data_IF_601125830699
#
_entry.id   IF_601125830699
#
_cell.length_a   1.000
_cell.length_b   1.000
_cell.length_c   1.000
_cell.angle_alpha   90.00
_cell.angle_beta   90.00
_cell.angle_gamma   90.00
#
_symmetry.space_group_name_H-M   'P 1'
#
loop_
_entity.id
_entity.type
_entity.pdbx_description
1 polymer ?
#
# COMPACT_ATOMS: atom_id res chain seq x y z
N UNK A 1 -25.95 -0.96 -9.21
CA UNK A 1 -25.09 -1.94 -9.40
C UNK A 1 -23.74 -1.68 -8.95
N UNK A 2 -22.58 -2.64 -9.04
CA UNK A 2 -21.39 -2.52 -8.60
C UNK A 2 -20.38 -3.79 -9.48
N UNK A 3 -19.75 -3.05 -10.54
CA UNK A 3 -19.42 -3.49 -11.48
C UNK A 3 -20.03 -4.78 -11.78
N UNK A 4 -20.60 -6.40 -11.89
CA UNK A 4 -21.02 -7.04 -12.63
C UNK A 4 -21.73 -7.72 -11.72
N UNK A 5 -22.33 -7.23 -10.50
CA UNK A 5 -23.03 -7.33 -9.57
C UNK A 5 -24.53 -6.30 -9.41
N UNK A 6 -25.55 -7.04 -9.54
CA UNK A 6 -26.79 -5.96 -9.69
C UNK A 6 -27.62 -6.73 -8.56
N UNK A 7 -28.22 -5.20 -7.73
CA UNK A 7 -29.30 -5.50 -6.94
C UNK A 7 -29.62 -4.09 -6.59
N UNK A 8 -30.42 -4.29 -5.23
CA UNK A 8 -30.16 -3.05 -4.21
C UNK A 8 -29.64 -2.86 -3.53
N UNK A 9 -28.98 -4.17 -2.97
CA UNK A 9 -27.74 -4.31 -1.99
C UNK A 9 -26.45 -3.51 -2.52
N UNK A 10 -26.49 -3.68 -3.54
CA UNK A 10 -24.95 -3.08 -4.66
C UNK A 10 -25.18 -1.92 -4.84
N UNK A 11 -26.14 -1.08 -4.43
CA UNK A 11 -26.47 0.87 -5.23
C UNK A 11 -25.39 1.36 -4.09
N UNK A 12 -25.19 2.65 -4.41
CA UNK A 12 -24.11 3.79 -4.31
C UNK A 12 -24.89 4.46 -3.26
N UNK A 13 -24.47 4.82 -1.93
CA UNK A 13 -25.06 5.86 -1.32
C UNK A 13 -24.35 6.79 -0.22
N UNK A 14 -24.60 7.70 0.21
CA UNK A 14 -23.63 8.52 0.72
C UNK A 14 -24.73 8.33 1.96
N UNK A 15 -24.63 8.85 3.47
CA UNK A 15 -25.25 8.37 4.43
C UNK A 15 -24.84 9.91 5.30
N UNK A 16 -25.66 10.48 5.46
CA UNK A 16 -25.11 12.00 6.24
C UNK A 16 -25.63 12.27 7.56
N UNK A 17 -24.98 12.65 8.67
CA UNK A 17 -25.25 13.02 9.89
C UNK A 17 -25.59 14.46 10.05
N UNK A 18 -25.17 15.71 8.96
CA UNK A 18 -25.62 16.60 9.11
C UNK A 18 -26.52 17.44 8.03
N UNK A 19 -27.27 18.74 8.13
CA UNK A 19 -27.76 19.21 6.90
C UNK A 19 -26.13 19.94 6.05
N UNK A 20 -25.14 20.43 5.93
CA UNK A 20 -24.06 20.42 5.62
C UNK A 20 -23.45 19.53 4.56
N UNK A 21 -23.26 18.06 5.48
CA UNK A 21 -23.16 17.19 4.41
C UNK A 21 -23.81 16.59 3.49
N UNK A 22 -25.19 16.50 3.90
CA UNK A 22 -26.12 16.67 2.93
C UNK A 22 -25.75 18.03 1.41
N UNK A 23 -25.68 19.03 2.29
CA UNK A 23 -25.60 19.51 0.79
C UNK A 23 -24.44 19.71 0.27
N UNK A 24 -23.03 19.36 1.15
CA UNK A 24 -22.01 19.04 0.01
C UNK A 24 -22.29 18.00 -0.69
N UNK A 25 -22.56 17.03 -0.27
CA UNK A 25 -22.51 15.47 -1.11
C UNK A 25 -23.31 16.12 -1.97
N UNK A 26 -24.65 16.67 -2.06
CA UNK A 26 -25.55 17.13 -3.20
C UNK A 26 -24.33 17.97 -4.46
N UNK A 27 -23.99 18.84 -3.98
CA UNK A 27 -23.14 19.44 -4.99
C UNK A 27 -21.93 18.98 -5.67
N UNK A 28 -21.44 17.89 -4.97
CA UNK A 28 -20.38 17.22 -5.40
C UNK A 28 -21.33 16.54 -6.60
N UNK A 29 -22.75 16.22 -6.50
CA UNK A 29 -23.21 15.18 -7.58
C UNK A 29 -23.04 15.86 -8.82
N UNK A 30 -24.17 17.13 -8.63
CA UNK A 30 -24.35 18.39 -9.27
C UNK A 30 -22.69 18.57 -10.59
N UNK A 31 -21.90 19.01 -9.46
CA UNK A 31 -20.45 18.80 -10.37
C UNK A 31 -20.45 18.08 -10.88
N UNK A 32 -19.93 16.91 -10.77
CA UNK A 32 -20.04 15.18 -11.74
C UNK A 32 -20.46 15.05 -12.64
N UNK A 33 -21.99 15.49 -12.59
CA UNK A 33 -22.87 15.56 -13.59
C UNK A 33 -22.45 16.48 -14.55
N UNK A 34 -22.47 17.46 -13.87
CA UNK A 34 -21.75 18.73 -15.28
C UNK A 34 -20.60 18.61 -16.18
N UNK A 35 -19.59 18.23 -15.24
CA UNK A 35 -17.89 18.06 -16.09
C UNK A 35 -18.16 17.13 -16.87
N UNK A 36 -19.63 16.03 -17.30
CA UNK A 36 -19.38 15.49 -18.31
C UNK A 36 -17.75 13.78 -17.81
N UNK A 37 -17.43 13.96 -16.53
CA UNK A 37 -16.52 13.08 -16.33
C UNK A 37 -17.31 11.58 -16.29
N UNK A 38 -18.47 11.56 -16.61
CA UNK A 38 -19.60 10.19 -16.50
C UNK A 38 -20.30 10.29 -17.70
N UNK A 39 -20.16 9.35 -18.37
CA UNK A 39 -21.34 8.80 -19.68
C UNK A 39 -22.98 8.71 -19.02
N UNK A 40 -23.06 8.93 -18.00
CA UNK A 40 -24.08 8.38 -17.70
C UNK A 40 -24.71 9.21 -16.05
N UNK A 41 -25.70 9.83 -15.74
CA UNK A 41 -25.83 10.97 -14.92
C UNK A 41 -25.69 9.77 -13.59
N UNK A 42 -24.98 10.35 -12.52
CA UNK A 42 -24.29 9.99 -11.31
C UNK A 42 -26.16 9.53 -10.41
N UNK A 43 -25.88 8.08 -9.85
CA UNK A 43 -27.49 8.15 -9.41
C UNK A 43 -27.62 7.29 -7.59
N UNK A 44 -26.29 8.01 -7.00
CA UNK A 44 -25.96 7.91 -6.08
C UNK A 44 -27.21 8.38 -4.71
N UNK A 45 -27.47 7.20 -4.39
CA UNK A 45 -28.53 8.01 -3.38
C UNK A 45 -27.86 8.96 -2.28
N UNK A 46 -28.40 9.97 -1.44
CA UNK A 46 -27.93 11.41 -0.17
C UNK A 46 -28.80 10.68 0.14
N UNK A 47 -29.02 9.63 1.80
CA UNK A 47 -30.06 9.53 2.52
C UNK A 47 -29.39 10.06 3.93
N UNK A 48 -30.62 10.48 5.27
CA UNK A 48 -29.57 10.39 6.56
C UNK A 48 -29.11 9.23 7.11
N UNK A 49 -28.34 9.12 7.80
CA UNK A 49 -27.66 8.18 8.48
C UNK A 49 -28.91 7.74 9.20
N UNK A 50 -29.07 6.11 9.52
CA UNK A 50 -29.66 5.66 10.58
C UNK A 50 -29.27 4.67 11.31
N UNK A 51 -29.82 3.75 11.98
CA UNK A 51 -28.65 3.33 12.82
C UNK A 51 -27.67 2.26 12.17
N UNK A 52 -26.57 2.39 12.66
CA UNK A 52 -25.47 1.18 11.86
C UNK A 52 -25.51 -0.01 12.93
N UNK A 53 -25.81 -1.02 11.58
CA UNK A 53 -25.74 -2.31 11.97
C UNK A 53 -24.23 -3.00 11.71
N UNK A 54 -23.41 -3.26 12.37
CA UNK A 54 -22.22 -3.67 11.89
C UNK A 54 -22.40 -5.38 11.06
N UNK A 55 -21.97 -5.51 10.15
CA UNK A 55 -21.50 -6.51 9.40
C UNK A 55 -20.70 -7.76 10.16
N UNK A 56 -21.43 -9.07 9.98
CA UNK A 56 -20.59 -10.14 10.52
C UNK A 56 -19.12 -9.97 10.82
N UNK A 57 -18.85 -10.69 11.74
CA UNK A 57 -17.17 -10.72 12.01
C UNK A 57 -16.66 -11.28 10.69
N UNK A 58 -16.76 -12.45 9.84
CA UNK A 58 -16.40 -12.47 8.93
C UNK A 58 -16.25 -11.84 7.75
N UNK A 59 -17.35 -11.03 7.75
CA UNK A 59 -17.71 -10.23 6.31
C UNK A 59 -16.40 -8.84 6.60
N UNK A 60 -16.39 -8.80 7.88
CA UNK A 60 -15.59 -7.22 8.43
C UNK A 60 -14.07 -7.49 8.21
N UNK A 61 -13.42 -6.57 7.40
CA UNK A 61 -11.63 -6.20 7.26
C UNK A 61 -11.86 -7.77 6.16
N UNK A 62 -12.73 -8.19 5.12
CA UNK A 62 -12.50 -9.67 4.74
C UNK A 62 -11.50 -10.06 3.47
N UNK A 63 -10.96 -8.88 2.79
CA UNK A 63 -10.32 -8.35 1.53
C UNK A 63 -8.72 -8.17 2.50
N UNK A 64 -8.71 -8.12 4.01
CA UNK A 64 -7.62 -7.88 4.64
C UNK A 64 -7.26 -9.61 5.27
N UNK A 65 -8.65 -10.08 5.75
CA UNK A 65 -8.65 -11.07 6.07
C UNK A 65 -7.85 -12.26 5.38
N UNK A 66 -8.16 -12.01 4.22
CA UNK A 66 -7.80 -12.21 2.82
C UNK A 66 -6.19 -12.27 2.22
N UNK A 67 -5.45 -11.67 2.95
CA UNK A 67 -4.06 -11.02 2.53
C UNK A 67 -4.17 -9.79 1.48
N UNK A 68 -5.79 -9.55 0.91
CA UNK A 68 -6.18 -8.58 -0.63
C UNK A 68 -5.95 -7.10 0.23
N UNK A 69 -4.97 -6.37 -0.52
CA UNK A 69 -5.13 -5.04 0.49
C UNK A 69 -6.85 -4.47 0.39
N UNK A 70 -7.27 -3.60 1.15
CA UNK A 70 -8.66 -2.97 1.42
C UNK A 70 -9.77 -2.25 0.87
N UNK A 71 -9.16 -2.63 -0.92
CA UNK A 71 -9.97 -2.15 -1.46
C UNK A 71 -10.05 -2.77 -3.17
N UNK A 72 -8.80 -3.90 -3.44
CA UNK A 72 -8.51 -4.18 -4.73
C UNK A 72 -8.47 -3.16 -5.65
N UNK A 73 -8.52 -1.86 -5.11
CA UNK A 73 -7.73 -1.03 -6.47
C UNK A 73 -6.12 -0.92 -6.05
N UNK A 74 -5.74 -1.74 -7.67
CA UNK A 74 -3.86 -1.27 -7.83
C UNK A 74 -4.22 0.12 -7.70
N UNK A 75 -3.77 0.60 -6.26
CA UNK A 75 -2.99 2.02 -6.43
C UNK A 75 -2.32 2.56 -7.60
N UNK A 76 -2.99 3.62 -8.30
CA UNK A 76 -1.96 3.72 -9.51
C UNK A 76 -0.69 3.82 -9.48
N UNK A 77 -0.41 3.40 -10.48
CA UNK A 77 1.29 3.94 -10.41
C UNK A 77 1.41 5.34 -10.40
N UNK A 78 2.83 5.78 -9.37
CA UNK A 78 3.16 7.13 -9.09
C UNK A 78 4.46 7.19 -9.81
N UNK A 79 4.26 7.94 -11.10
CA UNK A 79 5.43 8.14 -12.32
C UNK A 79 5.68 9.60 -11.80
N UNK A 80 7.18 10.27 -10.73
CA UNK A 80 7.59 11.40 -10.84
C UNK A 80 8.65 11.31 -11.45
N UNK A 81 9.15 12.69 -11.94
CA UNK A 81 10.86 13.34 -11.80
C UNK A 81 11.40 12.64 -11.31
N UNK A 82 12.71 12.50 -11.62
CA UNK A 82 13.95 12.34 -10.35
C UNK A 82 14.05 13.91 -9.69
N UNK A 83 13.81 15.14 -10.07
CA UNK A 83 13.53 16.46 -9.86
C UNK A 83 12.67 16.12 -8.52
N UNK A 84 11.50 16.11 -9.27
CA UNK A 84 10.58 16.08 -7.57
C UNK A 84 10.36 14.95 -6.71
N UNK A 85 11.15 13.83 -7.03
CA UNK A 85 11.40 12.88 -6.12
C UNK A 85 12.55 13.33 -5.01
N UNK A 86 13.50 14.33 -5.43
CA UNK A 86 14.81 14.77 -4.39
C UNK A 86 14.07 15.79 -4.03
N UNK A 87 13.14 16.58 -4.13
CA UNK A 87 12.26 17.52 -3.31
C UNK A 87 11.79 17.10 -2.33
N UNK A 88 11.32 15.83 -2.24
CA UNK A 88 10.41 14.99 -1.70
C UNK A 88 10.90 14.42 -0.93
N UNK A 89 11.73 13.49 -0.85
CA UNK A 89 12.58 12.59 -0.01
C UNK A 89 14.03 13.35 0.52
N UNK A 90 14.46 12.84 1.94
CA UNK A 90 15.56 13.34 2.13
C UNK A 90 16.75 12.82 1.26
N UNK A 91 18.09 13.40 1.49
CA UNK A 91 19.21 12.74 0.62
C UNK A 91 19.47 11.22 1.06
N UNK A 92 19.74 10.61 2.11
CA UNK A 92 19.33 9.28 2.50
C UNK A 92 18.56 8.47 1.83
N UNK A 93 17.14 9.16 1.77
CA UNK A 93 16.16 8.03 1.37
C UNK A 93 16.03 8.06 -0.14
N UNK A 94 16.38 9.56 -0.80
CA UNK A 94 17.13 9.11 -2.04
C UNK A 94 17.51 8.68 -2.24
N UNK A 95 18.51 7.96 -1.98
CA UNK A 95 20.23 7.35 -1.99
C UNK A 95 19.59 5.84 -2.17
N UNK A 96 18.68 5.71 -1.48
CA UNK A 96 18.43 4.10 -0.97
C UNK A 96 17.26 3.92 -2.16
N UNK A 97 15.99 4.73 -2.25
CA UNK A 97 14.94 4.63 -2.84
C UNK A 97 15.35 4.88 -4.04
N UNK A 98 15.65 5.59 -4.64
CA UNK A 98 15.61 5.88 -6.25
C UNK A 98 17.47 5.63 -6.71
N UNK A 99 18.22 5.53 -6.18
CA UNK A 99 19.66 5.49 -6.35
C UNK A 99 20.27 4.05 -6.15
N UNK A 100 19.00 3.08 -5.57
CA UNK A 100 19.52 1.96 -4.89
C UNK A 100 20.45 1.45 -4.24
N UNK A 101 20.68 2.29 -3.23
CA UNK A 101 21.90 2.08 -1.79
C UNK A 101 21.43 1.09 -0.92
N UNK A 102 22.03 1.22 0.00
CA UNK A 102 21.78 0.31 1.32
C UNK A 102 22.53 0.86 2.56
N UNK A 103 21.61 1.22 3.26
CA UNK A 103 22.38 1.63 4.65
C UNK A 103 23.06 0.35 5.45
N UNK A 104 24.19 1.26 6.38
CA UNK A 104 24.78 0.16 6.72
C UNK A 104 24.07 -0.66 7.68
N UNK A 105 24.49 -1.93 7.82
CA UNK A 105 24.11 -3.08 8.83
C UNK A 105 24.03 -2.44 10.00
N UNK A 106 23.02 -3.16 10.55
CA UNK A 106 22.62 -2.81 12.37
C UNK A 106 22.05 -1.05 12.39
N UNK A 107 22.18 -0.55 11.63
CA UNK A 107 21.68 1.08 11.92
C UNK A 107 20.26 1.25 11.74
N UNK A 108 19.79 0.58 11.01
CA UNK A 108 18.23 0.75 10.69
C UNK A 108 17.01 0.87 11.90
N UNK A 109 16.70 2.11 11.99
CA UNK A 109 15.33 2.05 13.04
C UNK A 109 14.47 0.91 13.45
N UNK A 110 14.05 0.32 11.98
CA UNK A 110 13.02 -0.37 12.13
C UNK A 110 13.88 -2.06 12.03
N UNK A 111 14.92 -1.98 12.79
CA UNK A 111 16.12 -3.02 12.72
C UNK A 111 14.73 -4.32 13.97
N UNK A 112 15.04 -3.70 15.21
CA UNK A 112 14.33 -4.04 16.27
C UNK A 112 13.26 -3.78 16.56
N UNK A 113 12.35 -3.18 15.71
CA UNK A 113 10.99 -2.39 15.84
C UNK A 113 9.96 -3.51 16.28
N UNK A 114 9.63 -3.84 17.33
CA UNK A 114 8.37 -5.06 17.52
C UNK A 114 7.24 -4.92 17.32
N UNK A 115 6.77 -3.07 17.36
CA UNK A 115 5.36 -2.83 17.29
C UNK A 115 4.38 -3.41 15.95
N UNK A 116 3.23 -3.79 16.74
CA UNK A 116 2.56 -4.09 15.63
C UNK A 116 1.91 -2.80 14.96
N UNK A 117 1.99 -3.11 13.62
CA UNK A 117 2.08 -2.05 12.33
C UNK A 117 2.17 -2.39 11.24
N UNK A 118 2.04 -1.49 10.44
CA UNK A 118 2.29 -1.83 8.23
C UNK A 118 3.11 -1.12 8.13
N UNK A 119 4.47 -1.57 7.39
CA UNK A 119 5.45 -0.97 7.05
C UNK A 119 5.09 -0.86 5.73
N UNK A 120 5.00 0.86 5.27
CA UNK A 120 4.55 1.02 4.30
C UNK A 120 6.49 2.31 3.28
N UNK A 121 5.73 2.28 1.97
CA UNK A 121 7.40 2.81 1.11
C UNK A 121 7.47 3.96 1.62
N UNK A 122 8.69 4.25 1.90
CA UNK A 122 9.11 5.84 2.35
C UNK A 122 9.04 6.67 1.03
N UNK A 123 8.75 6.49 0.11
CA UNK A 123 8.69 7.57 -1.05
C UNK A 123 7.08 7.57 -1.43
N UNK A 124 6.28 6.89 -0.77
CA UNK A 124 4.97 6.85 -1.49
C UNK A 124 3.71 6.14 -0.86
N UNK A 125 3.98 6.13 0.28
CA UNK A 125 2.80 5.63 1.36
C UNK A 125 2.41 4.29 0.65
N UNK A 126 2.89 3.62 0.14
CA UNK A 126 2.39 2.11 -0.50
C UNK A 126 2.63 1.09 0.95
N UNK A 127 1.44 0.41 1.22
CA UNK A 127 1.61 -0.53 2.31
C UNK A 127 2.86 -1.85 2.04
N UNK A 128 3.62 -2.25 2.19
CA UNK A 128 4.08 -3.14 1.40
C UNK A 128 4.78 -4.82 2.41
N UNK A 129 5.23 -4.57 4.38
CA UNK A 129 5.01 -5.34 4.47
C UNK A 129 4.30 -5.00 6.17
N UNK A 130 3.75 -6.52 6.77
CA UNK A 130 3.45 -6.33 8.05
C UNK A 130 4.46 -6.58 9.17
N UNK A 131 4.39 -6.07 10.42
CA UNK A 131 5.10 -6.41 11.35
C UNK A 131 5.16 -8.20 11.61
N UNK A 132 3.82 -8.55 11.60
CA UNK A 132 3.36 -10.11 11.79
C UNK A 132 4.24 -11.26 11.36
N UNK A 133 4.50 -10.61 10.17
CA UNK A 133 5.84 -10.71 8.82
C UNK A 133 7.18 -11.01 9.28
N UNK A 134 7.37 -9.70 9.84
CA UNK A 134 8.87 -9.49 10.33
C UNK A 134 9.69 -11.03 11.24
N UNK A 135 10.91 -11.16 11.01
CA UNK A 135 11.32 -12.09 11.84
C UNK A 135 13.52 -11.25 12.36
N UNK A 136 13.84 -12.03 13.12
CA UNK A 136 15.12 -11.44 13.19
C UNK A 136 15.87 -12.36 12.60
N UNK A 137 16.66 -11.88 11.31
CA UNK A 137 17.50 -13.27 10.33
C UNK A 137 19.32 -12.67 10.77
N UNK A 138 19.33 -11.53 11.98
CA UNK A 138 20.51 -11.80 12.19
C UNK A 138 21.55 -11.05 11.01
N UNK A 139 21.15 -10.68 10.13
CA UNK A 139 21.82 -9.50 8.61
C UNK A 139 21.93 -8.41 8.88
N UNK A 140 21.76 -7.68 10.24
CA UNK A 140 22.01 -6.31 10.11
C UNK A 140 20.58 -5.47 9.57
N UNK A 141 19.49 -5.96 8.64
CA UNK A 141 18.56 -5.25 8.21
C UNK A 141 17.55 -5.92 8.49
N UNK A 142 16.11 -4.97 8.72
CA UNK A 142 14.73 -5.86 8.40
C UNK A 142 14.10 -6.92 8.00
N UNK A 143 13.84 -7.98 8.21
CA UNK A 143 13.76 -8.84 7.21
C UNK A 143 12.53 -9.53 7.59
N UNK A 144 11.91 -9.62 6.01
CA UNK A 144 9.95 -9.94 6.37
C UNK A 144 9.78 -11.64 5.77
N UNK A 145 9.52 -12.31 6.29
CA UNK A 145 8.93 -13.66 5.71
C UNK A 145 7.96 -13.86 4.21
N UNK A 146 7.12 -12.87 4.00
CA UNK A 146 5.98 -12.12 3.05
C UNK A 146 5.63 -10.79 2.65
N UNK A 147 5.92 -10.19 1.96
CA UNK A 147 5.37 -9.30 1.36
C UNK A 147 3.76 -8.85 1.41
N UNK A 148 3.29 -7.89 1.29
CA UNK A 148 1.88 -7.82 1.14
C UNK A 148 1.63 -7.97 -0.22
N UNK A 149 0.63 -9.09 -0.08
CA UNK A 149 -0.03 -9.31 -2.00
C UNK A 149 0.25 -8.20 -2.94
N UNK A 150 0.83 -8.12 -4.10
CA UNK A 150 0.51 -7.12 -5.53
C UNK A 150 1.01 -5.78 -4.69
N UNK A 151 1.84 -5.90 -3.62
CA UNK A 151 2.43 -4.43 -3.39
C UNK A 151 4.11 -4.20 -3.65
N UNK A 152 4.80 -5.11 -4.11
CA UNK A 152 6.07 -5.64 -4.37
C UNK A 152 6.05 -5.85 -6.00
N UNK A 153 7.09 -5.56 -6.51
CA UNK A 153 7.62 -6.14 -7.69
C UNK A 153 9.09 -6.97 -7.82
N UNK A 154 9.60 -8.04 -7.90
CA UNK A 154 10.96 -8.70 -8.05
C UNK A 154 11.51 -8.58 -9.38
N UNK A 155 12.55 -8.56 -9.24
CA UNK A 155 13.39 -7.89 -11.01
C UNK A 155 15.33 -8.60 -10.16
N UNK A 156 15.48 -9.14 -11.58
CA UNK A 156 16.64 -9.49 -11.81
C UNK A 156 17.83 -8.61 -11.42
N UNK A 157 18.60 -8.77 -10.19
CA UNK A 157 19.61 -7.76 -10.36
C UNK A 157 21.80 -8.17 -10.57
N UNK A 158 21.81 -8.23 -11.26
CA UNK A 158 23.54 -8.51 -11.54
C UNK A 158 24.35 -7.55 -11.22
N UNK A 159 23.78 -6.54 -10.60
CA UNK A 159 25.15 -5.58 -10.00
C UNK A 159 25.61 -5.97 -9.05
N UNK A 160 27.40 -5.21 -8.98
CA UNK A 160 27.95 -5.91 -8.03
C UNK A 160 28.86 -7.36 -8.12
N UNK A 161 28.61 -7.96 -9.42
CA UNK A 161 29.16 -9.35 -9.75
C UNK A 161 28.44 -10.10 -9.11
N UNK A 162 26.96 -10.13 -8.65
CA UNK A 162 25.85 -11.25 -8.16
C UNK A 162 24.63 -11.21 -8.64
N UNK A 163 24.64 -12.01 -8.42
CA UNK A 163 22.92 -12.58 -9.05
C UNK A 163 21.82 -12.40 -7.68
N UNK A 164 21.15 -11.67 -7.67
CA UNK A 164 20.65 -11.76 -6.69
C UNK A 164 18.96 -11.34 -7.05
N UNK A 165 17.98 -11.32 -5.88
CA UNK A 165 16.71 -10.55 -6.67
C UNK A 165 16.05 -8.95 -5.74
N UNK A 166 16.10 -8.29 -6.79
CA UNK A 166 15.86 -6.82 -6.14
C UNK A 166 13.88 -6.86 -5.44
N UNK A 167 14.07 -6.25 -4.64
CA UNK A 167 12.70 -5.99 -4.35
C UNK A 167 12.05 -4.46 -4.54
N UNK A 168 11.04 -4.20 -5.25
CA UNK A 168 10.44 -2.84 -5.33
C UNK A 168 8.78 -2.45 -5.30
N UNK A 169 8.80 -1.15 -4.28
CA UNK A 169 7.77 -0.91 -4.46
C UNK A 169 6.54 -0.89 -5.80
N UNK A 170 5.76 -1.89 -5.62
CA UNK A 170 4.81 -2.11 -7.17
C UNK A 170 4.42 -0.02 -8.09
N UNK A 171 4.28 -0.18 -6.75
CA UNK A 171 3.84 1.60 -7.18
C UNK A 171 4.26 2.68 -7.81
N UNK A 172 5.01 3.10 -7.23
CA UNK A 172 6.52 4.19 -7.44
C UNK A 172 7.75 3.40 -8.14
N UNK A 173 8.22 1.85 -7.97
CA UNK A 173 9.07 1.44 -8.56
C UNK A 173 10.40 1.73 -7.35
N UNK A 174 10.60 2.10 -6.64
CA UNK A 174 11.57 2.41 -5.39
C UNK A 174 12.41 1.09 -5.22
N UNK A 175 13.61 1.29 -5.06
CA UNK A 175 14.18 0.06 -4.58
C UNK A 175 13.84 -0.08 -2.95
N UNK A 176 13.49 -0.89 -2.56
CA UNK A 176 13.42 -1.38 -1.07
C UNK A 176 14.59 -2.25 -0.45
N UNK A 177 15.00 -3.24 -1.26
CA UNK A 177 15.75 -4.42 -0.67
C UNK A 177 15.99 -5.03 -1.77
N UNK A 178 16.30 -6.41 -0.81
CA UNK A 178 16.57 -7.74 -2.17
C UNK A 178 15.76 -8.87 -0.99
N UNK A 179 15.54 -10.30 -1.89
CA UNK A 179 15.02 -11.52 -1.24
C UNK A 179 15.43 -12.00 -1.68
N UNK A 180 15.92 -13.24 -0.75
CA UNK A 180 16.63 -14.57 -0.94
C UNK A 180 15.90 -15.50 -0.48
N UNK A 181 16.05 -17.22 -0.83
CA UNK A 181 15.61 -18.18 -0.57
C UNK A 181 15.89 -19.00 0.84
N UNK A 182 16.56 -18.03 1.81
CA UNK A 182 17.10 -18.66 2.98
C UNK A 182 16.04 -18.01 4.30
N UNK A 183 15.46 -18.44 4.20
CA UNK A 183 14.37 -17.60 5.43
C UNK A 183 14.01 -18.92 6.55
N UNK A 184 13.62 -18.83 7.16
CA UNK A 184 13.84 -19.80 8.76
C UNK A 184 12.25 -20.41 8.77
N UNK A 185 11.26 -19.62 7.87
CA UNK A 185 9.67 -19.75 7.75
C UNK A 185 9.58 -20.77 6.83
N UNK A 186 8.62 -21.22 6.74
CA UNK A 186 7.52 -21.87 6.00
C UNK A 186 7.87 -21.79 4.65
N UNK A 187 7.92 -20.02 4.46
CA UNK A 187 7.77 -20.17 3.16
C UNK A 187 9.25 -19.99 2.41
N UNK A 188 10.34 -19.88 3.31
CA UNK A 188 11.51 -19.99 3.28
C UNK A 188 12.37 -18.75 2.11
N UNK A 189 11.38 -17.82 2.27
CA UNK A 189 11.79 -16.17 2.17
C UNK A 189 12.36 -15.43 2.73
N UNK A 190 13.69 -15.01 2.35
CA UNK A 190 13.67 -13.44 3.58
C UNK A 190 14.19 -12.41 2.87
N UNK A 191 12.80 -11.11 2.68
CA UNK A 191 12.86 -10.21 2.10
C UNK A 191 13.55 -9.10 3.30
N UNK A 192 15.19 -8.83 2.72
CA UNK A 192 16.06 -8.16 3.11
C UNK A 192 15.98 -6.40 3.21
N UNK A 193 15.27 -5.94 3.78
CA UNK A 193 14.66 -4.51 3.29
C UNK A 193 15.20 -3.49 4.03
N UNK A 194 15.88 -2.48 3.40
CA UNK A 194 16.18 -1.32 3.99
C UNK A 194 15.01 -0.55 5.14
N UNK A 195 15.95 -0.10 6.18
CA UNK A 195 14.95 0.65 6.87
C UNK A 195 14.46 2.09 6.35
N UNK A 196 15.66 2.87 6.13
CA UNK A 196 15.12 4.12 5.29
C UNK A 196 14.49 3.96 4.01
N UNK A 197 14.12 2.87 3.44
CA UNK A 197 13.18 2.62 2.10
C UNK A 197 11.62 2.52 2.64
N UNK A 198 11.21 2.29 4.54
CA UNK A 198 9.73 2.38 4.70
C UNK A 198 9.92 3.06 5.96
N UNK A 199 8.41 3.79 6.22
CA UNK A 199 8.11 4.46 7.52
C UNK A 199 7.44 3.70 7.76
#
# INVERSE_FOLDING_TARGET
RQGPEVGTQYRSAVFWFTPEQKKEALAKIEELNNSGTYPAPVVTEVAPAAEFYPAEEYHQKYLAKQGKGCCGRKTPPLNLSEEEWKKRLSPEQYKILREKGTEKPFSGQYLNMKDDGTFVCGACGNPVFRSGDKFDSGSGWPSFDRAIPGSIRQNADFSHGMVRVEVTCARCGSHLGHVFEDGPTNTGMRYCINSGAMN
#
